data_IF_874379648444
#
_entry.id   IF_874379648444
#
_cell.length_a   1.000
_cell.length_b   1.000
_cell.length_c   1.000
_cell.angle_alpha   90.00
_cell.angle_beta   90.00
_cell.angle_gamma   90.00
#
_symmetry.space_group_name_H-M   'P 1'
#
loop_
_entity.id
_entity.type
_entity.pdbx_description
1 polymer ?
#
# COMPACT_ATOMS: atom_id res chain seq x y z
N UNK A 1 41.98 -42.95 44.62
CA UNK A 1 41.03 -42.65 45.49
C UNK A 1 40.16 -42.31 44.00
N UNK A 2 38.60 -42.55 44.08
CA UNK A 2 37.91 -41.74 42.94
C UNK A 2 37.60 -40.36 42.85
N UNK A 3 37.76 -39.78 42.09
CA UNK A 3 36.61 -38.41 41.37
C UNK A 3 35.97 -38.53 40.41
N UNK A 4 34.92 -38.81 40.00
CA UNK A 4 34.24 -38.62 38.98
C UNK A 4 34.08 -36.76 38.72
N UNK A 5 34.44 -36.36 37.63
CA UNK A 5 33.83 -35.38 37.00
C UNK A 5 32.90 -35.54 36.21
N UNK A 6 31.87 -34.57 36.73
CA UNK A 6 30.28 -34.61 36.19
C UNK A 6 29.90 -34.04 34.68
N UNK A 7 29.67 -34.30 33.50
CA UNK A 7 29.02 -33.57 32.70
C UNK A 7 28.13 -33.04 33.14
N UNK A 8 28.82 -31.47 33.02
CA UNK A 8 27.54 -30.53 33.02
C UNK A 8 27.05 -29.85 31.58
N UNK A 9 26.05 -31.16 31.10
CA UNK A 9 25.45 -29.74 30.23
C UNK A 9 24.82 -29.09 30.41
N UNK A 10 25.48 -27.76 29.79
CA UNK A 10 24.71 -26.43 30.18
C UNK A 10 23.59 -26.59 28.79
N UNK A 11 21.85 -26.60 29.48
CA UNK A 11 21.14 -26.06 28.64
C UNK A 11 21.03 -24.85 28.16
N UNK A 12 21.54 -24.51 27.16
CA UNK A 12 20.92 -23.35 26.60
C UNK A 12 19.38 -23.05 26.69
N UNK A 13 18.86 -22.42 27.56
CA UNK A 13 17.43 -22.31 27.38
C UNK A 13 16.85 -21.16 26.57
N UNK A 14 17.13 -21.11 25.31
CA UNK A 14 16.51 -19.88 24.61
C UNK A 14 15.03 -19.22 24.92
N UNK A 15 14.60 -18.34 25.19
CA UNK A 15 13.62 -18.11 26.46
C UNK A 15 12.75 -17.31 24.80
N UNK A 16 12.12 -17.64 23.80
CA UNK A 16 11.50 -16.99 22.76
C UNK A 16 10.93 -15.93 23.66
N UNK A 17 10.98 -14.57 23.67
CA UNK A 17 10.46 -13.64 23.97
C UNK A 17 9.40 -13.31 22.24
N UNK A 18 8.06 -14.07 22.81
CA UNK A 18 7.10 -13.67 22.38
C UNK A 18 6.42 -12.57 22.69
N UNK A 19 6.99 -11.24 21.81
CA UNK A 19 6.27 -10.25 21.41
C UNK A 19 4.46 -9.98 21.77
N UNK A 20 3.79 -10.08 22.41
CA UNK A 20 2.48 -9.54 22.47
C UNK A 20 2.10 -8.56 22.68
N UNK A 21 2.49 -7.33 21.31
CA UNK A 21 2.33 -6.24 21.09
C UNK A 21 0.65 -6.43 21.24
N UNK A 22 0.22 -5.30 22.77
CA UNK A 22 -1.11 -5.12 22.84
C UNK A 22 -2.07 -4.78 21.00
N UNK A 23 -2.91 -5.38 21.06
CA UNK A 23 -3.68 -5.43 19.33
C UNK A 23 -4.41 -3.68 19.73
N UNK A 24 -3.87 -2.86 19.18
CA UNK A 24 -4.55 -1.51 18.64
C UNK A 24 -6.00 -1.57 18.60
N UNK A 25 -7.07 -1.48 19.12
CA UNK A 25 -8.38 -1.93 19.19
C UNK A 25 -9.09 -1.17 17.73
N UNK A 26 -8.09 -0.39 16.72
CA UNK A 26 -8.21 -0.12 15.60
C UNK A 26 -7.02 0.83 15.21
N UNK A 27 -6.80 1.22 13.79
CA UNK A 27 -6.05 2.26 12.98
C UNK A 27 -5.71 3.70 14.11
N UNK A 28 -4.68 4.07 13.81
CA UNK A 28 -4.24 5.22 14.59
C UNK A 28 -4.82 6.50 14.51
N UNK A 29 -5.09 7.43 15.23
CA UNK A 29 -6.33 8.22 14.89
C UNK A 29 -5.23 9.76 13.72
N UNK A 30 -5.91 9.95 12.83
CA UNK A 30 -4.82 10.60 11.79
C UNK A 30 -5.82 12.17 11.74
N UNK A 31 -4.52 13.17 11.93
CA UNK A 31 -5.46 14.76 11.68
C UNK A 31 -5.70 14.80 10.31
N UNK A 32 -6.83 14.56 9.65
CA UNK A 32 -7.60 14.32 8.34
C UNK A 32 -7.44 15.88 7.83
N UNK A 33 -7.65 16.27 9.04
CA UNK A 33 -7.90 17.99 8.37
C UNK A 33 -6.54 18.76 8.29
N UNK A 34 -5.59 18.71 8.64
CA UNK A 34 -4.21 18.85 8.48
C UNK A 34 -3.41 18.69 7.24
N UNK A 35 -4.06 16.98 7.31
CA UNK A 35 -4.20 16.70 5.61
C UNK A 35 -4.61 17.26 4.53
N UNK A 36 -5.65 17.40 5.07
CA UNK A 36 -6.55 18.32 3.79
C UNK A 36 -6.21 19.18 3.56
N UNK A 37 -6.04 19.81 4.25
CA UNK A 37 -5.29 21.42 4.37
C UNK A 37 -4.17 21.33 3.56
N UNK A 38 -3.04 20.49 3.57
CA UNK A 38 -1.97 20.51 2.99
C UNK A 38 -2.47 19.76 1.43
N UNK A 39 -3.13 19.46 1.01
CA UNK A 39 -3.38 18.97 -0.24
C UNK A 39 -3.51 19.73 -1.22
N UNK A 40 -4.49 21.10 -0.69
CA UNK A 40 -4.64 22.78 -1.33
C UNK A 40 -3.15 23.03 -1.42
N UNK A 41 -2.39 23.07 -0.96
CA UNK A 41 -1.22 24.32 -0.91
C UNK A 41 -0.44 23.52 -2.05
N UNK A 42 -0.55 22.12 -2.48
CA UNK A 42 0.22 21.12 -3.18
C UNK A 42 -0.67 21.51 -4.86
N UNK A 43 -1.73 21.54 -4.50
CA UNK A 43 -3.13 21.26 -5.91
C UNK A 43 -3.36 22.83 -5.99
N UNK A 44 -2.46 23.83 -6.60
CA UNK A 44 -2.79 25.38 -6.73
C UNK A 44 -3.99 25.51 -8.02
N UNK A 45 -5.04 24.51 -8.34
CA UNK A 45 -6.30 24.56 -9.37
C UNK A 45 -7.31 23.96 -9.05
N UNK A 46 -8.41 24.48 -9.63
CA UNK A 46 -9.84 24.35 -8.98
C UNK A 46 -10.12 24.79 -7.50
N UNK A 47 -11.18 25.66 -7.28
CA UNK A 47 -12.07 25.66 -6.46
C UNK A 47 -11.32 25.18 -5.07
N UNK A 48 -10.47 25.61 -4.00
CA UNK A 48 -10.02 25.35 -2.60
C UNK A 48 -11.09 24.64 -1.87
N UNK A 49 -12.01 24.96 -2.17
CA UNK A 49 -13.31 24.06 -1.02
C UNK A 49 -13.81 22.71 -1.61
N UNK A 50 -14.15 22.70 -2.74
CA UNK A 50 -14.11 21.58 -3.45
C UNK A 50 -13.31 20.56 -3.09
N UNK A 51 -11.70 20.96 -3.47
CA UNK A 51 -10.64 19.83 -3.65
C UNK A 51 -10.53 19.36 -1.65
N UNK A 52 -11.11 20.54 -0.99
CA UNK A 52 -11.06 19.76 0.49
C UNK A 52 -12.24 19.28 0.97
N UNK A 53 -13.19 19.61 0.32
CA UNK A 53 -14.50 18.68 0.51
C UNK A 53 -14.12 16.92 0.18
N UNK A 54 -13.62 17.43 -1.45
CA UNK A 54 -13.04 15.97 -2.12
C UNK A 54 -12.58 14.97 -0.94
N UNK A 55 -11.44 15.47 -0.46
CA UNK A 55 -10.54 15.04 0.55
C UNK A 55 -10.91 14.66 1.51
N UNK A 56 -12.06 15.34 2.24
CA UNK A 56 -12.35 15.33 3.59
C UNK A 56 -13.15 13.72 3.27
N UNK A 57 -13.65 13.47 2.19
CA UNK A 57 -14.62 12.30 2.16
C UNK A 57 -13.82 11.22 1.44
N UNK A 58 -12.84 11.22 0.68
CA UNK A 58 -12.12 10.12 0.33
C UNK A 58 -10.98 9.81 1.97
N UNK A 59 -10.93 10.62 2.59
CA UNK A 59 -10.00 10.10 3.86
C UNK A 59 -11.35 9.16 4.57
N UNK A 60 -12.12 9.78 5.14
CA UNK A 60 -13.36 9.22 6.13
C UNK A 60 -13.74 7.81 5.50
N UNK A 61 -14.08 7.70 4.10
CA UNK A 61 -14.49 6.24 3.61
C UNK A 61 -13.21 5.54 3.47
N UNK A 62 -11.69 5.64 3.50
CA UNK A 62 -10.61 5.42 3.76
C UNK A 62 -10.52 4.75 5.24
N UNK A 63 -10.85 5.65 6.01
CA UNK A 63 -10.81 5.49 7.44
C UNK A 63 -11.65 4.32 7.98
N UNK A 64 -12.76 4.46 7.51
CA UNK A 64 -13.70 3.53 7.95
C UNK A 64 -13.42 1.95 6.98
N UNK A 65 -12.85 1.93 6.00
CA UNK A 65 -12.14 0.66 5.21
C UNK A 65 -11.09 0.32 6.12
N UNK A 66 -9.89 1.02 6.63
CA UNK A 66 -9.15 0.62 7.04
C UNK A 66 -9.42 0.08 8.75
N UNK A 67 -10.97 0.48 9.54
CA UNK A 67 -11.60 0.43 10.59
C UNK A 67 -11.95 -1.30 10.88
N UNK A 68 -13.23 -1.48 9.57
CA UNK A 68 -13.38 -2.68 8.90
C UNK A 68 -12.84 -3.62 9.03
N UNK A 69 -11.16 -3.41 8.27
CA UNK A 69 -9.96 -4.95 8.42
C UNK A 69 -9.32 -4.50 8.76
N UNK A 70 -9.67 -4.17 10.48
CA UNK A 70 -8.19 -3.82 11.15
C UNK A 70 -7.66 -4.59 11.45
N UNK A 71 -8.87 -6.27 12.04
CA UNK A 71 -8.24 -7.15 12.25
C UNK A 71 -7.97 -8.23 11.43
N UNK A 72 -8.04 -7.53 10.23
CA UNK A 72 -7.57 -9.06 8.93
C UNK A 72 -6.10 -8.44 8.60
N UNK A 73 -5.26 -7.89 9.01
CA UNK A 73 -4.10 -7.23 9.14
C UNK A 73 -2.99 -7.75 10.03
N UNK A 74 -2.12 -8.50 9.57
CA UNK A 74 -0.97 -8.95 11.14
C UNK A 74 -0.52 -7.84 11.36
N UNK A 75 -0.27 -8.12 12.45
CA UNK A 75 0.62 -7.24 13.96
C UNK A 75 1.96 -6.45 12.77
N UNK A 76 2.57 -7.32 12.12
CA UNK A 76 3.49 -6.41 11.38
C UNK A 76 3.15 -5.61 10.21
N UNK A 77 2.24 -6.07 9.52
CA UNK A 77 1.83 -5.00 8.46
C UNK A 77 1.37 -3.80 8.91
N UNK A 78 0.73 -3.75 10.03
CA UNK A 78 0.08 -2.63 10.89
C UNK A 78 1.08 -1.80 11.70
N UNK A 79 2.29 -2.38 11.98
CA UNK A 79 3.36 -1.66 12.75
C UNK A 79 4.45 -1.19 11.54
N UNK A 80 4.49 -1.73 10.53
CA UNK A 80 5.78 -1.27 9.39
C UNK A 80 4.34 0.02 8.86
N UNK A 81 3.45 -0.35 8.10
CA UNK A 81 2.31 0.69 7.90
C UNK A 81 2.49 2.09 8.46
N UNK A 82 2.49 2.22 9.91
CA UNK A 82 2.10 2.95 11.30
C UNK A 82 3.94 3.53 10.99
N UNK A 83 4.52 3.06 11.03
CA UNK A 83 6.08 3.93 11.11
C UNK A 83 6.11 4.81 9.59
N UNK A 84 5.70 4.91 8.57
CA UNK A 84 5.28 5.49 7.88
C UNK A 84 5.41 6.73 7.58
N UNK A 85 3.66 6.91 8.76
CA UNK A 85 3.62 8.06 9.32
C UNK A 85 4.20 8.97 10.06
N UNK A 86 5.04 8.27 10.90
CA UNK A 86 6.15 8.75 12.11
C UNK A 86 6.81 9.54 11.73
N UNK A 87 7.75 9.15 10.04
CA UNK A 87 8.59 10.54 9.18
C UNK A 87 8.71 11.10 9.39
N UNK A 88 7.50 11.92 9.25
CA UNK A 88 7.16 13.29 8.74
C UNK A 88 6.01 13.56 7.43
N UNK A 89 5.39 14.72 7.67
CA UNK A 89 4.42 14.69 6.86
C UNK A 89 2.89 14.77 7.18
N UNK A 90 1.62 14.85 5.86
CA UNK A 90 0.54 14.72 6.55
C UNK A 90 -0.04 13.35 6.38
N UNK A 91 0.15 12.44 8.02
CA UNK A 91 -0.85 11.18 7.06
C UNK A 91 -1.93 11.10 6.59
N UNK A 92 -2.35 9.91 5.71
CA UNK A 92 -3.29 9.69 4.95
C UNK A 92 -4.13 8.14 5.10
N UNK A 93 -5.46 8.11 5.74
CA UNK A 93 -6.08 6.87 5.74
C UNK A 93 -5.78 5.85 4.00
N UNK A 94 -6.00 7.06 3.19
CA UNK A 94 -5.95 6.21 2.09
C UNK A 94 -4.36 5.28 1.91
N UNK A 95 -3.44 6.32 2.18
CA UNK A 95 -1.89 5.66 1.75
C UNK A 95 -2.07 4.58 2.74
N UNK A 96 -2.73 4.15 3.68
CA UNK A 96 -2.37 3.07 5.44
C UNK A 96 -3.76 2.22 4.48
N UNK A 97 -4.21 2.05 4.01
CA UNK A 97 -5.35 1.35 3.39
C UNK A 97 -4.49 0.95 2.18
N UNK A 98 -3.87 1.30 1.69
CA UNK A 98 -2.87 1.13 0.37
C UNK A 98 -1.76 0.15 0.60
N UNK A 99 -1.13 0.36 1.47
CA UNK A 99 0.33 0.02 2.03
C UNK A 99 -0.23 -1.39 3.28
N UNK A 100 -1.65 -1.25 4.01
CA UNK A 100 -1.68 -2.28 4.44
C UNK A 100 -1.83 -3.62 3.72
N UNK A 101 -3.11 -3.30 1.80
CA UNK A 101 -2.91 -4.29 1.10
C UNK A 101 -2.05 -4.77 0.73
N UNK A 102 -0.93 -3.94 0.58
CA UNK A 102 0.29 -4.02 -0.21
C UNK A 102 0.78 -5.17 0.59
N UNK A 103 1.07 -4.60 1.92
CA UNK A 103 1.76 -5.57 2.81
C UNK A 103 1.11 -7.38 3.38
N UNK A 104 -0.52 -7.45 3.07
CA UNK A 104 -1.02 -8.31 3.08
C UNK A 104 -1.35 -9.12 2.21
N UNK A 105 -0.64 -8.49 0.41
CA UNK A 105 -0.68 -9.47 -0.41
C UNK A 105 -2.34 -9.00 -1.15
N UNK A 106 -2.97 -8.17 -0.72
CA UNK A 106 -4.71 -8.36 -1.05
C UNK A 106 -4.88 -7.61 -2.58
N UNK A 107 -3.84 -6.67 -2.34
CA UNK A 107 -4.09 -5.82 -4.07
C UNK A 107 -4.06 -7.02 -5.06
N UNK A 108 -4.65 -6.77 -6.03
CA UNK A 108 -4.97 -7.81 -7.12
C UNK A 108 -3.95 -7.32 -7.75
N UNK A 109 -2.70 -8.90 -8.03
CA UNK A 109 -2.13 -8.33 -9.19
C UNK A 109 -2.58 -8.60 -10.47
N UNK A 110 -2.31 -7.28 -11.24
CA UNK A 110 -2.20 -7.77 -12.64
C UNK A 110 -1.48 -8.84 -13.19
N UNK A 111 -2.37 -10.35 -14.08
CA UNK A 111 -1.55 -11.35 -13.83
C UNK A 111 0.02 -11.36 -15.25
N UNK A 112 0.85 -11.32 -14.57
CA UNK A 112 1.50 -12.73 -14.57
C UNK A 112 1.13 -13.66 -14.55
N UNK A 113 0.65 -14.40 -14.83
CA UNK A 113 0.31 -15.84 -14.85
C UNK A 113 1.35 -16.87 -14.22
N UNK A 114 0.93 -17.86 -13.78
CA UNK A 114 1.75 -18.60 -12.67
C UNK A 114 2.89 -19.14 -14.10
N UNK A 115 3.82 -19.13 -14.42
CA UNK A 115 5.13 -19.33 -15.38
C UNK A 115 6.39 -18.76 -15.34
N UNK A 116 7.08 -18.58 -13.76
CA UNK A 116 8.22 -18.05 -14.18
C UNK A 116 9.26 -18.89 -14.40
N UNK A 117 9.25 -19.65 -15.80
CA UNK A 117 10.64 -20.68 -16.04
C UNK A 117 10.05 -21.35 -17.61
N UNK A 118 10.76 -21.19 -18.28
CA UNK A 118 11.15 -22.10 -19.26
C UNK A 118 10.85 -21.82 -20.93
N UNK A 119 11.73 -21.28 -22.17
CA UNK A 119 11.50 -21.78 -23.13
C UNK A 119 11.02 -20.46 -23.80
N UNK A 120 11.60 -19.09 -24.20
CA UNK A 120 11.73 -18.45 -25.59
C UNK A 120 11.19 -19.36 -26.87
N UNK A 121 9.85 -19.87 -27.10
CA UNK A 121 9.12 -19.93 -28.12
C UNK A 121 8.32 -18.75 -28.55
N UNK A 122 8.70 -18.21 -30.08
CA UNK A 122 8.00 -17.33 -30.53
C UNK A 122 6.63 -17.68 -31.18
N UNK A 123 5.72 -17.50 -30.58
CA UNK A 123 4.36 -17.84 -30.53
C UNK A 123 3.73 -16.60 -31.46
N UNK A 124 3.76 -16.77 -33.04
CA UNK A 124 2.82 -15.41 -33.68
C UNK A 124 1.30 -15.79 -33.25
N UNK A 125 1.22 -14.73 -32.32
CA UNK A 125 -0.34 -14.62 -31.99
C UNK A 125 -1.09 -13.53 -33.31
N UNK A 126 -2.40 -14.20 -34.07
CA UNK A 126 -3.14 -13.42 -34.46
C UNK A 126 -3.98 -13.25 -33.87
N UNK A 127 -4.41 -11.33 -33.91
CA UNK A 127 -5.48 -11.20 -33.03
C UNK A 127 -6.91 -11.38 -33.98
N UNK A 128 -7.34 -11.47 -33.22
CA UNK A 128 -9.16 -11.87 -33.55
C UNK A 128 -9.56 -10.66 -32.86
N UNK A 129 -10.21 -9.93 -33.55
CA UNK A 129 -10.49 -8.35 -33.36
C UNK A 129 -11.71 -8.55 -32.45
N UNK A 130 -11.84 -7.13 -31.41
CA UNK A 130 -13.03 -6.68 -31.10
C UNK A 130 -13.55 -7.31 -30.01
N UNK A 131 -12.50 -6.95 -28.65
CA UNK A 131 -12.71 -6.95 -27.06
C UNK A 131 -11.73 -6.26 -26.71
N UNK A 132 -11.30 -5.63 -26.79
CA UNK A 132 -10.06 -4.65 -25.58
C UNK A 132 -9.90 -2.94 -26.39
N UNK A 133 -10.83 -2.27 -27.39
CA UNK A 133 -10.41 -0.67 -27.76
C UNK A 133 -10.83 0.29 -26.11
N UNK A 134 -11.67 -0.28 -25.63
CA UNK A 134 -11.63 0.80 -24.28
C UNK A 134 -10.91 0.66 -22.87
N UNK A 135 -9.90 -0.49 -22.64
CA UNK A 135 -9.67 -0.77 -21.89
C UNK A 135 -8.10 -0.84 -22.22
N UNK A 136 -7.32 -0.81 -23.47
CA UNK A 136 -6.26 -0.60 -23.95
C UNK A 136 -5.82 1.00 -23.84
N UNK A 137 -4.31 0.87 -23.39
CA UNK A 137 -3.94 2.22 -23.10
C UNK A 137 -3.54 2.59 -24.25
N UNK A 138 -3.63 4.13 -24.57
CA UNK A 138 -3.06 4.23 -25.89
C UNK A 138 -1.86 4.30 -26.09
N UNK A 139 -1.39 4.10 -27.43
CA UNK A 139 0.09 3.82 -28.15
C UNK A 139 1.06 5.28 -27.49
N UNK A 140 1.75 5.17 -27.16
CA UNK A 140 2.93 6.46 -27.26
C UNK A 140 2.68 7.65 -27.84
N UNK A 141 2.56 7.82 -29.28
CA UNK A 141 2.33 8.14 -30.22
C UNK A 141 0.70 8.72 -30.39
N UNK A 142 0.26 8.39 -29.46
CA UNK A 142 -1.48 8.98 -29.22
C UNK A 142 -1.64 9.58 -28.08
N UNK A 143 -0.56 9.45 -27.43
CA UNK A 143 -0.58 10.09 -26.29
C UNK A 143 -0.74 11.74 -26.56
N UNK A 144 -1.61 12.99 -25.50
CA UNK A 144 -1.15 14.43 -25.91
C UNK A 144 -0.01 14.75 -25.38
N UNK A 145 0.50 16.04 -26.02
CA UNK A 145 1.89 16.17 -25.42
C UNK A 145 1.00 17.54 -24.35
N UNK A 146 1.32 17.68 -22.80
CA UNK A 146 0.51 18.68 -21.99
C UNK A 146 0.91 20.19 -22.55
N UNK A 147 2.36 20.29 -22.85
CA UNK A 147 3.17 21.63 -22.79
C UNK A 147 1.85 22.03 -24.44
N UNK A 148 1.74 21.40 -25.59
CA UNK A 148 0.87 21.79 -26.74
C UNK A 148 -0.43 22.29 -26.04
N UNK A 149 -1.08 21.28 -25.22
CA UNK A 149 -2.77 21.99 -24.83
C UNK A 149 -2.92 23.26 -24.05
N UNK A 150 -1.84 23.78 -23.55
CA UNK A 150 -1.50 24.64 -22.23
C UNK A 150 -0.91 26.05 -23.10
N UNK A 151 -0.46 25.21 -24.18
CA UNK A 151 0.05 26.77 -24.82
C UNK A 151 -1.44 27.51 -26.27
N UNK A 152 -2.30 26.51 -26.36
CA UNK A 152 -3.27 27.02 -27.27
C UNK A 152 -4.06 28.32 -26.78
N UNK A 153 -4.17 29.30 -27.26
CA UNK A 153 -4.52 30.38 -27.02
C UNK A 153 -6.28 30.49 -26.93
#
# INVERSE_FOLDING_TARGET
MRYPVPLLTGALALVALTNVAPAADGPPKLDVQATCKSSVRAEASVSDNATVEGCLRSEEAARKEAQRRWGDYSPAAKTQCEKQFQAGGFPSYVEMVTCLELASGTVPTQGTGPGADTSSGARREKPDGNAGAATAEPRPSQRTNPIEVLEKP
#
